data_IF_267235580004
#
_entry.id   IF_267235580004
#
_cell.length_a   1.000
_cell.length_b   1.000
_cell.length_c   1.000
_cell.angle_alpha   90.00
_cell.angle_beta   90.00
_cell.angle_gamma   90.00
#
_symmetry.space_group_name_H-M   'P 1'
#
loop_
_entity.id
_entity.type
_entity.pdbx_description
1 polymer ?
#
# COMPACT_ATOMS: atom_id res chain seq x y z
N UNK A 1 -56.59 79.10 8.89
CA UNK A 1 -55.11 78.90 8.88
C UNK A 1 -54.92 77.78 9.05
N UNK A 2 -54.47 76.85 8.66
CA UNK A 2 -52.70 76.83 8.06
C UNK A 2 -51.92 75.28 8.86
N UNK A 3 -51.89 74.54 8.35
CA UNK A 3 -50.85 73.62 8.05
C UNK A 3 -50.49 72.40 8.53
N UNK A 4 -51.32 71.11 8.23
CA UNK A 4 -50.20 70.19 9.06
C UNK A 4 -49.19 69.76 7.94
N UNK A 5 -48.02 69.33 8.49
CA UNK A 5 -46.80 69.21 7.79
C UNK A 5 -47.11 67.77 8.30
N UNK A 6 -46.52 67.36 6.93
CA UNK A 6 -45.87 65.67 6.41
C UNK A 6 -45.61 64.58 7.27
N UNK A 7 -45.09 63.58 7.22
CA UNK A 7 -44.38 62.63 6.34
C UNK A 7 -44.95 61.32 6.08
N UNK A 8 -45.38 61.30 5.04
CA UNK A 8 -45.38 59.97 3.64
C UNK A 8 -45.62 58.46 4.44
N UNK A 9 -45.64 57.86 4.17
CA UNK A 9 -46.44 56.78 2.79
C UNK A 9 -44.78 56.25 2.28
N UNK A 10 -44.50 54.72 1.90
CA UNK A 10 -45.11 54.03 0.99
C UNK A 10 -44.90 52.78 1.73
N UNK A 11 -45.54 51.23 1.65
CA UNK A 11 -46.64 50.30 0.91
C UNK A 11 -44.62 49.93 0.31
N UNK A 12 -44.77 48.35 0.94
CA UNK A 12 -44.89 47.28 0.22
C UNK A 12 -44.32 46.27 -0.83
N UNK A 13 -43.57 45.51 0.09
CA UNK A 13 -43.44 44.14 -0.40
C UNK A 13 -43.84 42.87 0.21
N UNK A 14 -44.36 42.23 0.23
CA UNK A 14 -45.01 40.48 0.68
C UNK A 14 -43.75 39.80 -0.50
N UNK A 15 -42.80 38.70 -0.33
CA UNK A 15 -42.52 37.30 -0.79
C UNK A 15 -42.09 36.48 0.27
N UNK A 16 -42.80 35.55 -0.24
CA UNK A 16 -43.39 34.45 0.33
C UNK A 16 -41.82 33.20 0.38
N UNK A 17 -41.89 32.76 1.57
CA UNK A 17 -40.50 31.49 1.51
C UNK A 17 -40.34 30.70 0.24
N UNK A 18 -39.10 29.90 0.24
CA UNK A 18 -38.47 28.78 0.20
C UNK A 18 -38.81 28.17 1.23
N UNK A 19 -38.75 27.16 1.36
CA UNK A 19 -38.99 25.77 2.82
C UNK A 19 -37.23 25.16 1.65
N UNK A 20 -36.48 26.09 1.25
CA UNK A 20 -35.37 24.83 0.93
C UNK A 20 -34.50 25.40 1.57
N UNK A 21 -34.05 25.53 2.46
CA UNK A 21 -32.67 25.86 3.10
C UNK A 21 -32.86 24.94 4.26
N UNK A 22 -33.55 23.91 4.20
CA UNK A 22 -33.81 23.10 5.53
C UNK A 22 -32.73 21.17 4.99
N UNK A 23 -31.75 21.41 3.92
CA UNK A 23 -31.21 20.19 3.08
C UNK A 23 -29.96 20.88 2.89
N UNK A 24 -29.18 20.72 3.56
CA UNK A 24 -27.33 20.84 3.23
C UNK A 24 -26.22 20.72 4.11
N UNK A 25 -26.52 20.95 5.41
CA UNK A 25 -25.32 20.83 5.98
C UNK A 25 -24.63 19.87 7.17
N UNK A 26 -25.43 18.66 6.43
CA UNK A 26 -25.20 17.32 7.45
C UNK A 26 -24.18 16.60 6.98
N UNK A 27 -23.47 16.81 6.30
CA UNK A 27 -22.71 15.52 6.11
C UNK A 27 -20.91 16.06 5.24
N UNK A 28 -20.27 16.49 6.41
CA UNK A 28 -18.58 16.67 6.45
C UNK A 28 -18.12 15.88 7.05
N UNK A 29 -18.61 14.98 7.96
CA UNK A 29 -17.98 14.31 9.04
C UNK A 29 -17.83 12.75 8.42
N UNK A 30 -18.36 12.07 7.95
CA UNK A 30 -19.17 11.13 7.51
C UNK A 30 -17.70 10.69 5.94
N UNK A 31 -17.45 11.79 5.36
CA UNK A 31 -16.85 11.64 3.87
C UNK A 31 -14.95 11.40 4.48
N UNK A 32 -14.68 11.97 5.78
CA UNK A 32 -13.57 12.21 6.24
C UNK A 32 -13.33 10.89 6.92
N UNK A 33 -14.49 10.46 7.28
CA UNK A 33 -14.24 8.42 8.02
C UNK A 33 -14.13 7.78 7.03
N UNK A 34 -14.84 7.92 5.39
CA UNK A 34 -14.75 7.08 4.57
C UNK A 34 -13.44 7.02 3.51
N UNK A 35 -12.94 8.47 3.35
CA UNK A 35 -11.52 8.57 2.88
C UNK A 35 -10.40 7.62 3.99
N UNK A 36 -10.74 7.94 4.91
CA UNK A 36 -9.64 7.51 6.29
C UNK A 36 -9.76 5.90 6.33
N UNK A 37 -10.87 5.51 5.81
CA UNK A 37 -10.86 3.46 5.70
C UNK A 37 -11.14 3.55 5.00
N UNK A 38 -10.73 3.92 3.58
CA UNK A 38 -10.37 3.33 2.20
C UNK A 38 -8.37 3.37 2.41
N UNK A 39 -8.32 4.32 3.08
CA UNK A 39 -6.52 4.21 3.00
C UNK A 39 -6.12 3.71 3.86
N UNK A 40 -6.58 2.92 4.92
CA UNK A 40 -6.37 2.47 5.81
C UNK A 40 -6.96 0.65 5.51
N UNK A 41 -7.24 0.61 4.30
CA UNK A 41 -7.35 -0.89 3.98
C UNK A 41 -6.06 -1.65 3.63
N UNK A 42 -5.61 -2.25 4.07
CA UNK A 42 -4.31 -3.17 3.70
C UNK A 42 -5.33 -4.12 2.13
N UNK A 43 -5.19 -2.86 1.23
CA UNK A 43 -5.60 -3.48 -0.17
C UNK A 43 -3.83 -4.19 -0.71
N UNK A 44 -3.94 -5.66 -1.09
CA UNK A 44 -2.36 -6.14 -1.42
C UNK A 44 -2.09 -7.28 -0.32
N UNK A 45 -2.67 -8.03 -0.01
CA UNK A 45 -2.40 -9.50 0.06
C UNK A 45 -4.01 -10.52 -0.26
N UNK A 46 -4.39 -10.18 -1.51
CA UNK A 46 -5.51 -11.32 -2.00
C UNK A 46 -4.50 -12.54 -1.59
N UNK A 47 -5.50 -13.75 -0.78
CA UNK A 47 -4.71 -15.29 -1.57
C UNK A 47 -4.88 -15.44 -2.82
N UNK A 48 -4.96 -15.19 -3.93
CA UNK A 48 -5.03 -15.17 -5.07
C UNK A 48 -4.33 -14.64 -5.52
N UNK A 49 -3.17 -14.28 -5.32
CA UNK A 49 -1.76 -14.14 -6.26
C UNK A 49 -0.98 -14.94 -6.36
N UNK A 50 -1.26 -16.06 -7.50
CA UNK A 50 -0.10 -17.38 -7.84
C UNK A 50 1.32 -16.99 -7.64
N UNK A 51 2.21 -18.01 -6.71
CA UNK A 51 3.55 -17.91 -6.63
C UNK A 51 3.98 -19.06 -7.20
N UNK A 52 5.11 -18.94 -7.50
CA UNK A 52 6.54 -19.88 -8.61
C UNK A 52 7.60 -19.61 -7.96
N UNK A 53 8.36 -20.64 -8.54
CA UNK A 53 9.90 -20.76 -8.16
C UNK A 53 10.59 -19.83 -8.75
N UNK A 54 10.97 -18.94 -7.88
CA UNK A 54 12.17 -18.29 -8.79
C UNK A 54 13.72 -18.47 -8.01
N UNK A 55 14.63 -18.13 -8.77
CA UNK A 55 16.38 -18.30 -8.56
C UNK A 55 16.02 -16.76 -8.49
N UNK A 56 17.04 -16.71 -7.32
CA UNK A 56 17.34 -14.97 -6.60
C UNK A 56 19.17 -15.88 -6.59
N UNK A 57 19.92 -14.77 -7.70
CA UNK A 57 20.93 -14.82 -8.33
C UNK A 57 21.90 -13.71 -7.45
N UNK A 58 22.88 -14.04 -6.42
CA UNK A 58 23.74 -12.95 -5.99
C UNK A 58 25.12 -12.56 -6.25
N UNK A 59 25.72 -13.70 -7.59
CA UNK A 59 27.00 -13.37 -7.96
C UNK A 59 27.70 -14.39 -7.49
N UNK A 60 29.07 -14.79 -7.50
CA UNK A 60 30.06 -15.79 -7.62
C UNK A 60 30.65 -16.07 -6.26
N UNK A 61 30.94 -17.19 -6.19
CA UNK A 61 30.98 -17.73 -4.93
C UNK A 61 32.54 -17.23 -4.32
N UNK A 62 33.12 -16.05 -3.64
CA UNK A 62 33.58 -15.78 -3.24
C UNK A 62 34.05 -16.25 -1.77
N UNK A 63 34.20 -16.79 -1.08
CA UNK A 63 35.06 -17.51 0.47
C UNK A 63 34.10 -16.93 1.69
N UNK A 64 32.84 -16.34 1.43
CA UNK A 64 31.84 -16.24 2.71
C UNK A 64 31.49 -17.47 3.36
N UNK A 65 31.55 -16.99 4.80
CA UNK A 65 31.25 -17.52 5.73
C UNK A 65 29.37 -18.48 5.51
N UNK A 66 29.65 -19.67 5.57
CA UNK A 66 28.15 -20.73 5.23
C UNK A 66 27.05 -20.34 5.94
N UNK A 67 27.38 -19.48 7.05
CA UNK A 67 25.91 -18.48 8.23
C UNK A 67 25.98 -17.13 7.15
N UNK A 68 26.76 -16.58 7.15
CA UNK A 68 26.61 -15.42 6.51
C UNK A 68 25.80 -15.64 5.08
N UNK A 69 25.55 -16.71 4.25
CA UNK A 69 24.98 -16.75 3.19
C UNK A 69 23.57 -17.42 3.78
N UNK A 70 23.12 -18.09 4.84
CA UNK A 70 22.39 -18.28 5.06
C UNK A 70 21.21 -17.22 6.04
N UNK A 71 21.96 -16.17 7.03
CA UNK A 71 21.85 -14.93 7.32
C UNK A 71 21.29 -13.84 5.97
N UNK A 72 22.06 -13.47 5.16
CA UNK A 72 21.47 -12.52 4.18
C UNK A 72 20.03 -12.97 3.44
N UNK A 73 20.48 -14.45 3.33
CA UNK A 73 18.68 -15.50 2.41
C UNK A 73 17.93 -15.02 2.71
N UNK A 74 17.97 -15.46 4.52
CA UNK A 74 16.77 -15.07 5.56
C UNK A 74 16.35 -13.55 5.43
N UNK A 75 17.34 -12.62 5.55
CA UNK A 75 17.34 -11.15 5.67
C UNK A 75 16.09 -10.70 4.45
N UNK A 76 16.43 -11.33 3.50
CA UNK A 76 16.53 -10.92 2.01
C UNK A 76 14.63 -11.49 1.99
N UNK A 77 14.80 -12.48 2.51
CA UNK A 77 13.10 -12.97 2.51
C UNK A 77 12.43 -12.50 3.51
N UNK A 78 12.83 -12.61 4.79
CA UNK A 78 11.83 -11.74 5.37
C UNK A 78 11.38 -10.42 4.92
N UNK A 79 12.12 -9.77 4.45
CA UNK A 79 11.88 -8.14 4.52
C UNK A 79 10.79 -7.79 3.17
N UNK A 80 10.61 -9.09 2.30
CA UNK A 80 9.52 -9.20 1.31
C UNK A 80 8.06 -10.20 2.10
N UNK A 81 8.11 -10.48 3.29
CA UNK A 81 7.05 -11.26 3.79
C UNK A 81 6.65 -10.57 5.03
N UNK A 82 6.61 -9.21 5.02
CA UNK A 82 6.75 -7.91 6.24
C UNK A 82 7.24 -8.37 7.30
N UNK A 83 8.57 -8.87 7.15
CA UNK A 83 9.07 -9.10 8.62
C UNK A 83 8.70 -10.68 9.12
N UNK A 84 7.85 -11.09 8.66
CA UNK A 84 7.71 -12.93 9.25
C UNK A 84 8.58 -13.52 8.55
N UNK A 85 9.33 -14.45 9.65
CA UNK A 85 10.11 -14.91 10.02
C UNK A 85 9.49 -16.29 9.18
N UNK A 86 8.29 -17.17 9.51
CA UNK A 86 7.71 -18.05 9.32
C UNK A 86 7.34 -18.07 7.62
N UNK A 87 7.00 -17.27 7.51
CA UNK A 87 6.65 -17.18 5.70
C UNK A 87 7.98 -17.02 4.95
N UNK A 88 8.73 -16.25 5.41
CA UNK A 88 10.21 -16.42 5.10
C UNK A 88 11.10 -17.42 4.78
N UNK A 89 10.69 -18.61 5.93
CA UNK A 89 11.03 -19.59 5.90
C UNK A 89 10.49 -20.83 5.01
N UNK A 90 8.99 -20.68 5.15
CA UNK A 90 8.08 -21.13 4.04
C UNK A 90 7.98 -21.18 2.47
N UNK A 91 8.39 -20.20 2.21
CA UNK A 91 8.98 -19.82 1.20
C UNK A 91 10.39 -19.93 0.77
N UNK A 92 11.57 -20.14 1.44
CA UNK A 92 12.66 -20.70 1.20
C UNK A 92 12.77 -22.19 0.17
N UNK A 93 12.99 -22.55 -0.16
CA UNK A 93 13.25 -24.10 -0.96
C UNK A 93 14.42 -24.49 -1.46
N UNK A 94 15.76 -23.88 -1.68
CA UNK A 94 17.10 -23.99 -1.52
C UNK A 94 18.31 -23.29 -1.84
N UNK A 95 18.97 -23.22 -1.36
CA UNK A 95 20.08 -22.10 -1.23
C UNK A 95 21.80 -22.85 -2.30
N UNK A 96 22.04 -22.27 -3.14
CA UNK A 96 23.56 -22.92 -3.68
C UNK A 96 24.14 -21.99 -2.78
N UNK A 97 25.41 -22.79 -2.81
CA UNK A 97 26.52 -22.33 -2.25
C UNK A 97 27.79 -22.78 -3.60
N UNK A 98 27.87 -23.53 -3.90
CA UNK A 98 29.10 -23.86 -4.54
C UNK A 98 29.21 -23.32 -6.25
N UNK A 99 28.62 -23.38 -6.95
CA UNK A 99 28.34 -23.09 -8.29
C UNK A 99 28.28 -20.87 -7.83
N UNK A 100 26.89 -20.98 -7.31
CA UNK A 100 27.03 -19.38 -7.38
C UNK A 100 26.81 -19.20 -5.91
N UNK A 101 26.53 -17.48 -5.45
CA UNK A 101 25.66 -17.37 -4.25
C UNK A 101 24.32 -17.33 -4.28
N UNK A 102 23.10 -17.63 -3.84
CA UNK A 102 22.14 -17.45 -4.52
C UNK A 102 20.99 -18.62 -3.94
N UNK A 103 19.68 -18.16 -3.98
CA UNK A 103 18.30 -19.18 -3.66
C UNK A 103 17.45 -19.08 -4.45
N UNK A 104 16.54 -20.61 -3.81
CA UNK A 104 15.41 -20.52 -4.71
C UNK A 104 14.57 -20.84 -3.66
N UNK A 105 13.17 -19.60 -4.17
CA UNK A 105 11.76 -19.42 -2.77
C UNK A 105 11.17 -19.29 -3.97
N UNK A 106 9.87 -19.40 -3.40
CA UNK A 106 8.29 -19.65 -3.97
C UNK A 106 8.25 -17.79 -3.23
N UNK A 107 7.73 -17.29 -4.31
CA UNK A 107 7.75 -15.86 -4.82
C UNK A 107 6.34 -15.41 -5.69
N UNK A 108 5.71 -14.27 -5.23
CA UNK A 108 5.01 -14.07 -5.66
C UNK A 108 5.45 -12.93 -7.06
N UNK A 109 5.79 -12.42 -8.07
CA UNK A 109 5.65 -11.68 -9.28
C UNK A 109 6.22 -9.98 -8.61
N UNK A 110 5.90 -9.58 -7.36
CA UNK A 110 5.54 -8.49 -7.08
C UNK A 110 6.78 -8.53 -6.02
N UNK A 111 7.02 -9.43 -5.21
CA UNK A 111 8.07 -10.15 -4.23
C UNK A 111 9.63 -10.26 -5.33
N UNK A 112 9.11 -10.86 -6.06
CA UNK A 112 10.58 -11.16 -6.91
C UNK A 112 11.25 -9.80 -7.72
N UNK A 113 10.37 -9.03 -8.08
CA UNK A 113 10.61 -7.39 -8.60
C UNK A 113 11.56 -6.78 -6.99
N UNK A 114 10.59 -6.79 -6.09
CA UNK A 114 11.41 -6.24 -5.00
C UNK A 114 12.55 -6.77 -4.45
N UNK A 115 12.84 -8.13 -4.58
CA UNK A 115 14.48 -8.50 -4.22
C UNK A 115 15.17 -8.45 -5.23
N UNK A 116 14.79 -8.34 -6.82
CA UNK A 116 16.04 -7.83 -7.40
C UNK A 116 16.15 -6.43 -7.39
N UNK A 117 15.93 -5.84 -6.97
CA UNK A 117 16.03 -4.34 -6.76
C UNK A 117 16.81 -4.27 -5.18
N UNK A 118 17.25 -5.51 -4.75
CA UNK A 118 18.17 -5.33 -2.91
C UNK A 118 19.34 -5.46 -3.16
N UNK A 119 20.15 -4.84 -2.43
CA UNK A 119 21.48 -4.72 -2.50
C UNK A 119 22.15 -6.18 -2.11
N UNK A 120 23.41 -6.69 -3.57
CA UNK A 120 23.64 -7.80 -3.58
C UNK A 120 22.49 -8.81 -4.29
N UNK A 121 21.78 -8.35 -4.35
CA UNK A 121 21.07 -9.10 -5.42
C UNK A 121 21.19 -8.88 -6.92
N UNK A 122 22.30 -9.58 -8.02
CA UNK A 122 22.54 -9.53 -9.15
C UNK A 122 21.17 -9.98 -10.31
N UNK A 123 20.24 -10.75 -9.41
CA UNK A 123 18.98 -10.83 -10.82
C UNK A 123 18.18 -11.69 -10.12
N UNK A 124 16.89 -11.56 -10.16
CA UNK A 124 15.47 -12.89 -10.01
C UNK A 124 14.59 -13.15 -11.33
N UNK A 125 14.81 -14.57 -11.37
CA UNK A 125 14.29 -15.38 -12.85
C UNK A 125 13.61 -16.39 -12.25
N UNK A 126 12.37 -16.78 -13.60
CA UNK A 126 11.76 -18.12 -12.73
C UNK A 126 12.32 -18.94 -12.79
N UNK A 127 12.35 -20.26 -12.17
CA UNK A 127 12.49 -21.77 -12.16
C UNK A 127 11.67 -22.13 -13.36
N UNK A 128 11.75 -22.65 -14.41
CA UNK A 128 11.22 -23.61 -15.25
C UNK A 128 11.76 -25.06 -14.69
#
# INVERSE_FOLDING_TARGET
>A
MAQFKKKDDYATEKMKLPSALLVCSLLPIGTLVLTRVLEHMPLLIHPWMPTWVFVVYMGSTDNEDPNEIVFRNHRILSSVHSGSFEDAHAAHLYSYKHGFKGFAAKLTQDQALQIAKMEGVVSAFLAE
#
